data_IF_521940226560
#
_entry.id   IF_521940226560
#
_cell.length_a   1.000
_cell.length_b   1.000
_cell.length_c   1.000
_cell.angle_alpha   90.00
_cell.angle_beta   90.00
_cell.angle_gamma   90.00
#
_symmetry.space_group_name_H-M   'P 1'
#
loop_
_entity.id
_entity.type
_entity.pdbx_description
1 polymer ?
#
# COMPACT_ATOMS: atom_id res chain seq x y z
N UNK A 1 23.72 -18.76 -25.10
CA UNK A 1 23.01 -17.79 -23.60
C UNK A 1 24.08 -16.89 -23.73
N UNK A 2 23.56 -15.38 -24.02
CA UNK A 2 24.68 -14.17 -23.80
C UNK A 2 24.65 -13.86 -22.34
N UNK A 3 25.83 -13.13 -21.46
CA UNK A 3 25.78 -13.18 -20.04
C UNK A 3 24.94 -11.95 -19.92
N UNK A 4 24.76 -11.03 -21.06
CA UNK A 4 23.95 -9.66 -21.25
C UNK A 4 22.80 -10.10 -21.07
N UNK A 5 22.11 -11.07 -22.04
CA UNK A 5 21.01 -11.54 -21.92
C UNK A 5 19.98 -11.64 -20.77
N UNK A 6 20.97 -12.84 -20.07
CA UNK A 6 20.50 -13.27 -18.62
C UNK A 6 20.50 -12.05 -17.73
N UNK A 7 21.16 -11.23 -17.36
CA UNK A 7 21.30 -9.75 -17.19
C UNK A 7 20.11 -8.83 -17.22
N UNK A 8 19.72 -8.96 -18.26
CA UNK A 8 18.77 -7.95 -18.99
C UNK A 8 16.94 -8.58 -18.40
N UNK A 9 17.07 -9.65 -18.87
CA UNK A 9 16.11 -10.63 -18.14
C UNK A 9 15.62 -11.18 -17.19
N UNK A 10 16.72 -10.95 -16.39
CA UNK A 10 16.73 -10.99 -14.87
C UNK A 10 16.15 -10.00 -13.89
N UNK A 11 16.54 -8.58 -14.38
CA UNK A 11 16.48 -7.35 -14.29
C UNK A 11 15.23 -6.98 -14.66
N UNK A 12 14.79 -7.30 -15.84
CA UNK A 12 13.16 -7.03 -16.19
C UNK A 12 12.32 -7.87 -15.34
N UNK A 13 12.38 -9.21 -15.39
CA UNK A 13 11.88 -9.79 -14.57
C UNK A 13 11.59 -9.25 -12.87
N UNK A 14 12.53 -9.03 -12.42
CA UNK A 14 12.08 -8.07 -10.98
C UNK A 14 11.50 -7.32 -10.91
N UNK A 15 11.93 -6.31 -11.98
CA UNK A 15 11.20 -4.79 -12.09
C UNK A 15 9.98 -5.29 -12.14
N UNK A 16 9.27 -6.22 -13.20
CA UNK A 16 8.00 -6.20 -13.29
C UNK A 16 7.32 -6.88 -12.30
N UNK A 17 7.76 -7.65 -11.12
CA UNK A 17 7.16 -7.98 -9.89
C UNK A 17 7.22 -6.73 -8.98
N UNK A 18 8.59 -6.18 -8.63
CA UNK A 18 8.37 -5.03 -7.74
C UNK A 18 7.79 -3.94 -7.86
N UNK A 19 7.88 -3.49 -8.98
CA UNK A 19 7.09 -1.94 -8.80
C UNK A 19 5.68 -2.18 -8.56
N UNK A 20 4.52 -3.14 -9.06
CA UNK A 20 3.34 -3.01 -8.30
C UNK A 20 3.18 -3.27 -7.03
N UNK A 21 4.22 -3.49 -6.14
CA UNK A 21 4.28 -3.72 -5.06
C UNK A 21 4.48 -2.41 -4.50
N UNK A 22 5.46 -1.52 -4.55
CA UNK A 22 5.89 -0.31 -4.31
C UNK A 22 4.78 0.95 -4.82
N UNK A 23 3.93 0.61 -6.26
CA UNK A 23 3.00 1.49 -6.26
C UNK A 23 1.91 1.47 -5.83
N UNK A 24 1.43 0.75 -4.64
CA UNK A 24 0.50 0.82 -3.78
C UNK A 24 0.21 1.95 -2.94
N UNK A 25 -0.86 2.74 -3.21
CA UNK A 25 -0.59 4.11 -2.07
C UNK A 25 -1.98 3.36 -1.13
N UNK A 26 -1.80 2.03 -1.12
CA UNK A 26 -2.64 1.62 0.06
C UNK A 26 -2.52 1.85 1.49
N UNK A 27 -1.44 1.37 1.79
CA UNK A 27 -0.96 1.68 3.46
C UNK A 27 -1.42 2.53 3.86
N UNK A 28 -1.01 3.87 3.76
CA UNK A 28 -1.09 5.32 4.41
C UNK A 28 -2.60 5.78 3.98
N UNK A 29 -3.21 5.63 2.95
CA UNK A 29 -4.38 5.56 2.68
C UNK A 29 -5.48 4.77 3.63
N UNK A 30 -5.18 3.90 3.68
CA UNK A 30 -6.28 2.69 4.27
C UNK A 30 -5.84 3.14 5.95
N UNK A 31 -4.82 3.21 6.08
CA UNK A 31 -4.60 4.08 7.64
C UNK A 31 -5.25 5.28 7.76
N UNK A 32 -5.56 6.47 7.13
CA UNK A 32 -6.25 7.40 6.71
C UNK A 32 -7.74 7.22 7.07
N UNK A 33 -7.79 6.53 6.38
CA UNK A 33 -9.57 5.80 6.32
C UNK A 33 -10.13 5.09 7.53
N UNK A 34 -9.16 4.00 8.35
CA UNK A 34 -9.21 3.65 9.37
C UNK A 34 -9.58 4.68 10.73
N UNK A 35 -8.74 5.64 10.44
CA UNK A 35 -8.70 6.28 11.55
C UNK A 35 -9.53 7.50 11.37
N UNK A 36 -9.97 8.17 10.27
CA UNK A 36 -11.20 9.23 9.85
C UNK A 36 -12.50 8.31 10.45
N UNK A 37 -12.50 6.56 10.51
CA UNK A 37 -13.44 6.17 10.65
C UNK A 37 -13.96 5.79 12.23
N UNK A 38 -12.78 5.75 13.47
CA UNK A 38 -12.74 5.59 14.16
C UNK A 38 -12.79 6.49 14.67
N UNK A 39 -12.25 7.62 14.99
CA UNK A 39 -12.90 9.31 15.07
C UNK A 39 -13.94 9.61 15.17
N UNK A 40 -14.92 9.66 13.75
CA UNK A 40 -16.45 9.83 13.38
C UNK A 40 -17.12 8.74 14.57
N UNK A 41 -16.63 7.41 14.55
CA UNK A 41 -17.12 6.56 15.82
C UNK A 41 -16.91 7.10 17.31
N UNK A 42 -15.82 7.26 18.10
CA UNK A 42 -15.49 7.94 18.79
C UNK A 42 -16.34 9.23 19.57
N UNK A 43 -16.80 10.37 18.51
CA UNK A 43 -17.29 11.15 18.51
C UNK A 43 -18.95 11.40 18.59
N UNK A 44 -19.55 9.71 18.12
CA UNK A 44 -20.79 9.23 18.30
C UNK A 44 -21.30 8.67 19.63
N UNK A 45 -19.80 7.73 20.29
CA UNK A 45 -19.92 7.35 21.63
C UNK A 45 -19.71 9.15 21.88
N UNK A 46 -19.24 9.85 22.43
CA UNK A 46 -19.06 11.05 23.34
C UNK A 46 -21.07 11.71 23.14
N UNK A 47 -21.72 11.47 22.15
CA UNK A 47 -22.88 12.42 22.07
C UNK A 47 -23.80 10.95 22.94
N UNK A 48 -23.61 9.86 23.00
CA UNK A 48 -24.55 8.98 23.19
C UNK A 48 -24.23 8.11 25.06
N UNK A 49 -23.32 8.72 25.18
CA UNK A 49 -22.49 8.86 26.81
C UNK A 49 -22.53 10.30 26.75
N UNK A 50 -23.53 11.16 27.99
CA UNK A 50 -23.79 12.26 28.45
C UNK A 50 -22.71 12.01 29.63
#
# INVERSE_FOLDING_TARGET
MSRRGFLVSSGAALAARGLPQMARPGGRRILTLVYDKALGAMRAVERVVP
#
